data_IF_199572587419
#
_entry.id   IF_199572587419
#
_cell.length_a   1.000
_cell.length_b   1.000
_cell.length_c   1.000
_cell.angle_alpha   90.00
_cell.angle_beta   90.00
_cell.angle_gamma   90.00
#
_symmetry.space_group_name_H-M   'P 1'
#
loop_
_entity.id
_entity.type
_entity.pdbx_description
1 polymer ?
#
# COMPACT_ATOMS: atom_id res chain seq x y z
N UNK A 1 -20.65 42.26 16.91
CA UNK A 1 -20.62 41.40 15.87
C UNK A 1 -18.98 41.17 15.56
N UNK A 2 -18.75 40.61 16.04
CA UNK A 2 -16.49 40.27 16.34
C UNK A 2 -16.68 38.93 17.44
N UNK A 3 -17.31 37.42 17.00
CA UNK A 3 -17.25 36.38 17.79
C UNK A 3 -17.29 35.24 17.01
N UNK A 4 -18.00 35.34 16.13
CA UNK A 4 -18.63 34.02 15.68
C UNK A 4 -17.46 34.12 13.80
N UNK A 5 -16.82 34.49 13.49
CA UNK A 5 -15.54 34.34 12.39
C UNK A 5 -14.30 33.43 13.16
N UNK A 6 -13.90 33.80 14.16
CA UNK A 6 -13.01 33.43 14.54
C UNK A 6 -12.95 31.31 14.84
N UNK A 7 -14.67 30.78 15.19
CA UNK A 7 -14.90 29.65 15.20
C UNK A 7 -15.07 29.30 14.18
N UNK A 8 -15.44 29.83 12.98
CA UNK A 8 -15.78 28.89 11.70
C UNK A 8 -14.29 28.66 10.96
N UNK A 9 -12.79 28.75 11.34
CA UNK A 9 -11.61 28.56 11.05
C UNK A 9 -11.17 27.28 11.42
N UNK A 10 -11.34 27.03 12.22
CA UNK A 10 -11.01 25.60 13.38
C UNK A 10 -11.46 24.55 13.02
N UNK A 11 -12.28 24.55 11.64
CA UNK A 11 -12.95 22.84 11.33
C UNK A 11 -12.72 22.57 9.95
N UNK A 12 -11.70 22.57 9.25
CA UNK A 12 -11.53 22.72 8.20
C UNK A 12 -9.82 22.30 7.60
N UNK A 13 -9.33 22.17 8.35
CA UNK A 13 -7.73 21.60 7.64
C UNK A 13 -7.98 20.22 8.50
N UNK A 14 -8.83 19.66 7.59
CA UNK A 14 -8.76 18.06 7.90
C UNK A 14 -7.46 17.71 6.29
N UNK A 15 -6.40 17.83 7.05
CA UNK A 15 -5.56 17.19 6.55
C UNK A 15 -6.13 16.37 5.82
N UNK A 16 -5.90 16.27 4.09
CA UNK A 16 -6.65 15.98 3.13
C UNK A 16 -4.93 14.86 3.23
N UNK A 17 -5.48 14.13 4.23
CA UNK A 17 -4.33 13.22 3.53
C UNK A 17 -4.81 12.10 2.25
N UNK A 18 -3.79 11.74 1.60
CA UNK A 18 -4.44 11.06 0.05
C UNK A 18 -4.95 9.89 0.88
N UNK A 19 -6.42 9.38 0.41
CA UNK A 19 -6.63 7.80 0.80
C UNK A 19 -5.82 6.81 0.73
N UNK A 20 -5.92 6.07 1.80
CA UNK A 20 -4.78 5.49 1.77
C UNK A 20 -4.80 4.40 0.91
N UNK A 21 -6.10 3.97 -0.12
CA UNK A 21 -6.00 3.02 -1.35
C UNK A 21 -4.76 4.16 -2.14
N UNK A 22 -4.95 5.18 -2.45
CA UNK A 22 -3.73 6.02 -3.39
C UNK A 22 -2.55 6.07 -2.68
N UNK A 23 -2.16 6.52 -0.98
CA UNK A 23 -1.13 5.79 -0.97
C UNK A 23 -0.83 4.72 -0.95
N UNK A 24 -1.14 3.50 -0.48
CA UNK A 24 -0.53 2.33 -0.41
C UNK A 24 -0.06 1.86 -2.12
N UNK A 25 -0.76 2.27 -3.16
CA UNK A 25 -0.21 2.33 -4.46
C UNK A 25 0.73 2.77 -5.24
N UNK A 26 0.67 3.99 -4.43
CA UNK A 26 2.06 5.03 -5.42
C UNK A 26 3.56 4.79 -4.12
N UNK A 27 3.17 4.43 -2.65
CA UNK A 27 4.16 5.26 -1.98
C UNK A 27 5.93 4.45 -2.38
N UNK A 28 5.76 3.38 -2.57
CA UNK A 28 7.34 2.69 -3.22
C UNK A 28 7.59 3.51 -4.90
N UNK A 29 6.51 3.80 -5.46
CA UNK A 29 7.44 4.72 -6.91
C UNK A 29 7.72 6.19 -6.72
N UNK A 30 7.16 6.62 -5.03
CA UNK A 30 7.47 7.67 -4.54
C UNK A 30 9.00 8.07 -4.26
N UNK A 31 9.28 7.07 -3.73
CA UNK A 31 10.74 6.89 -3.35
C UNK A 31 11.93 7.44 -4.63
N UNK A 32 11.57 6.52 -5.52
CA UNK A 32 12.43 6.55 -6.74
C UNK A 32 12.32 7.79 -7.45
N UNK A 33 10.85 8.12 -7.19
CA UNK A 33 10.70 9.54 -8.20
C UNK A 33 11.87 10.69 -7.20
N UNK A 34 11.60 10.66 -5.68
CA UNK A 34 11.73 11.56 -4.91
C UNK A 34 13.91 11.34 -5.58
N UNK A 35 14.42 10.55 -5.61
CA UNK A 35 15.48 9.91 -5.73
C UNK A 35 15.95 10.35 -7.12
N UNK A 36 15.25 10.68 -8.21
CA UNK A 36 15.33 10.81 -9.73
C UNK A 36 15.61 11.95 -9.79
N UNK A 37 14.35 12.89 -9.01
CA UNK A 37 14.26 14.53 -9.04
C UNK A 37 15.92 15.28 -7.95
N UNK A 38 16.09 14.29 -6.91
CA UNK A 38 17.38 15.24 -6.77
C UNK A 38 18.84 14.55 -7.34
N UNK A 39 18.31 13.59 -7.95
CA UNK A 39 19.62 13.89 -9.31
C UNK A 39 19.49 14.39 -10.46
N UNK A 40 18.14 14.55 -10.66
CA UNK A 40 18.43 15.62 -12.20
C UNK A 40 18.25 14.71 -13.52
N UNK A 41 17.55 13.63 -12.89
CA UNK A 41 17.27 12.45 -13.62
C UNK A 41 16.31 12.31 -14.29
N UNK A 42 16.02 13.39 -15.51
CA UNK A 42 14.43 12.98 -15.90
C UNK A 42 13.84 12.05 -16.86
N UNK A 43 14.66 11.49 -17.20
CA UNK A 43 13.95 10.29 -17.87
C UNK A 43 13.84 8.86 -16.99
N UNK A 44 14.44 8.73 -16.22
CA UNK A 44 14.15 7.97 -14.70
C UNK A 44 13.36 8.60 -14.58
N UNK A 45 12.99 9.61 -13.65
CA UNK A 45 12.21 10.20 -13.02
C UNK A 45 10.57 10.61 -13.95
N UNK A 46 10.87 10.62 -15.37
CA UNK A 46 9.62 10.05 -15.71
C UNK A 46 9.20 8.91 -16.03
N UNK A 47 9.97 7.60 -15.75
CA UNK A 47 9.70 6.32 -16.08
C UNK A 47 8.95 5.81 -14.84
N UNK A 48 9.19 6.56 -13.72
CA UNK A 48 8.72 6.32 -12.15
C UNK A 48 7.29 6.73 -11.78
N UNK A 49 7.50 8.38 -12.36
CA UNK A 49 5.86 8.78 -12.94
C UNK A 49 4.94 8.28 -13.15
N UNK A 50 5.31 7.78 -14.71
CA UNK A 50 4.80 6.55 -15.18
C UNK A 50 4.14 5.03 -14.40
N UNK A 51 5.40 4.25 -13.32
CA UNK A 51 4.90 3.91 -12.90
C UNK A 51 3.65 3.49 -11.53
N UNK A 52 3.90 5.23 -10.98
CA UNK A 52 3.15 5.22 -9.89
C UNK A 52 1.80 5.27 -10.76
N UNK A 53 1.62 6.40 -11.66
CA UNK A 53 0.39 6.37 -12.35
C UNK A 53 -0.27 4.74 -12.78
N UNK A 54 0.70 4.04 -13.39
CA UNK A 54 0.82 2.76 -13.14
C UNK A 54 -0.12 1.68 -11.77
N UNK A 55 0.54 1.69 -11.23
CA UNK A 55 0.19 1.30 -10.18
C UNK A 55 -1.30 1.70 -9.55
N UNK A 56 -1.48 2.73 -9.67
CA UNK A 56 -2.38 3.38 -9.73
C UNK A 56 -3.89 2.62 -10.60
N UNK A 57 -3.78 2.72 -11.60
CA UNK A 57 -4.40 1.91 -12.78
C UNK A 57 -4.93 0.46 -12.26
N UNK A 58 -3.43 -0.31 -11.44
CA UNK A 58 -3.56 -1.66 -11.23
C UNK A 58 -4.09 -2.11 -10.14
N UNK A 59 -4.01 -1.37 -8.93
CA UNK A 59 -4.20 -1.62 -7.71
C UNK A 59 -5.16 -0.84 -7.24
N UNK A 60 -5.00 1.12 -7.07
CA UNK A 60 -5.98 1.70 -6.15
C UNK A 60 -7.73 1.66 -7.30
N UNK A 61 -7.87 1.63 -8.34
CA UNK A 61 -8.80 1.92 -9.11
C UNK A 61 -9.42 0.34 -8.95
N UNK A 62 -8.54 -0.58 -9.19
CA UNK A 62 -9.79 -1.52 -9.13
C UNK A 62 -10.33 -2.18 -7.61
N UNK A 63 -9.01 -1.27 -6.56
CA UNK A 63 -9.29 -1.85 -4.89
C UNK A 63 -10.77 -0.97 -5.01
N UNK A 64 -10.76 0.22 -5.15
CA UNK A 64 -11.76 1.12 -4.96
C UNK A 64 -13.24 1.04 -5.41
N UNK A 65 -12.77 0.24 -6.87
CA UNK A 65 -14.29 -0.27 -7.63
C UNK A 65 -14.71 -1.23 -7.16
N UNK A 66 -14.32 -2.72 -6.27
CA UNK A 66 -14.49 -3.25 -5.71
C UNK A 66 -15.43 -2.89 -3.78
N UNK A 67 -14.58 -1.85 -3.33
CA UNK A 67 -15.32 -1.63 -2.05
C UNK A 67 -16.26 -0.32 -2.63
N UNK A 68 -16.23 0.02 -3.24
CA UNK A 68 -17.78 1.36 -3.63
C UNK A 68 -18.82 0.24 -4.06
N UNK A 69 -18.85 -0.97 -5.22
CA UNK A 69 -19.62 -1.95 -5.44
C UNK A 69 -20.11 -2.41 -4.41
N UNK A 70 -19.67 -3.04 -3.15
CA UNK A 70 -19.78 -3.91 -1.87
C UNK A 70 -20.21 -2.50 -1.21
N UNK A 71 -20.09 -1.49 -0.91
CA UNK A 71 -21.04 -0.08 -0.17
C UNK A 71 -21.95 -0.67 -0.94
N UNK A 72 -22.71 -0.14 -2.22
CA UNK A 72 -23.74 0.05 -3.20
C UNK A 72 -24.72 -0.72 -2.82
N UNK A 73 -24.01 -2.18 -3.22
CA UNK A 73 -25.10 -3.20 -2.80
C UNK A 73 -25.64 -3.68 -1.42
N UNK A 74 -24.74 -3.44 -0.29
CA UNK A 74 -25.55 -3.50 0.98
C UNK A 74 -25.83 -1.82 1.48
N UNK A 75 -26.27 -1.33 0.92
CA UNK A 75 -26.78 0.05 1.55
C UNK A 75 -26.11 0.79 2.31
N UNK A 76 -24.76 0.90 2.16
CA UNK A 76 -24.06 1.59 3.04
C UNK A 76 -23.50 3.33 2.63
N UNK A 77 -24.61 3.75 2.48
CA UNK A 77 -24.72 5.33 1.68
C UNK A 77 -23.72 6.40 2.12
N UNK A 78 -23.26 6.31 3.53
CA UNK A 78 -22.31 6.98 3.73
C UNK A 78 -20.53 7.16 3.27
N UNK A 79 -20.62 5.45 3.27
CA UNK A 79 -19.47 4.96 2.97
C UNK A 79 -19.39 4.76 1.16
N UNK A 80 -20.61 4.72 1.07
CA UNK A 80 -20.37 4.99 -1.11
C UNK A 80 -20.37 6.68 -0.96
N UNK A 81 -20.72 7.30 -0.15
CA UNK A 81 -20.17 8.76 -0.63
C UNK A 81 -18.80 9.22 -0.55
N UNK A 82 -18.49 8.38 0.19
CA UNK A 82 -16.94 8.64 1.09
C UNK A 82 -15.54 8.26 -0.08
N UNK A 83 -16.05 6.57 -0.84
CA UNK A 83 -15.39 6.04 -1.65
C UNK A 83 -15.73 6.89 -3.11
N UNK A 84 -16.80 7.10 -3.58
CA UNK A 84 -17.43 7.94 -4.57
C UNK A 84 -16.19 9.61 -4.84
N UNK A 85 -16.05 10.02 -3.64
CA UNK A 85 -15.00 11.49 -3.52
C UNK A 85 -13.62 10.74 -3.31
N UNK A 86 -13.06 9.48 -2.95
CA UNK A 86 -11.81 9.00 -2.95
C UNK A 86 -11.76 8.52 -4.90
N UNK A 87 -12.82 7.79 -5.92
CA UNK A 87 -12.48 7.91 -6.74
C UNK A 87 -12.02 8.94 -7.47
N UNK A 88 -12.36 10.18 -7.59
CA UNK A 88 -12.56 11.55 -8.06
C UNK A 88 -10.66 11.33 -7.86
N UNK A 89 -10.25 11.44 -6.30
CA UNK A 89 -8.75 11.67 -6.26
C UNK A 89 -7.84 10.37 -6.49
N UNK A 90 -8.14 9.55 -6.47
CA UNK A 90 -7.84 8.11 -7.70
C UNK A 90 -7.50 9.35 -8.95
N UNK A 91 -8.23 9.56 -9.56
CA UNK A 91 -8.18 10.40 -11.28
C UNK A 91 -7.27 10.89 -11.17
N UNK A 92 -7.39 12.52 -10.09
CA UNK A 92 -6.86 13.45 -9.96
C UNK A 92 -4.73 13.08 -10.04
N UNK A 93 -4.86 11.96 -8.51
CA UNK A 93 -3.46 11.56 -8.85
C UNK A 93 -2.31 11.08 -9.83
N UNK A 94 -3.93 10.36 -10.99
CA UNK A 94 -2.92 9.30 -11.80
C UNK A 94 -3.23 10.53 -13.10
N UNK A 95 -3.70 11.54 -12.98
CA UNK A 95 -3.73 12.93 -13.97
C UNK A 95 -2.24 13.61 -13.66
N UNK A 96 -2.15 13.60 -12.66
CA UNK A 96 -0.95 14.32 -11.91
C UNK A 96 0.20 13.50 -12.16
N UNK A 97 0.37 12.36 -12.12
CA UNK A 97 2.13 11.56 -12.32
C UNK A 97 1.94 11.32 -13.49
N UNK A 98 1.07 11.43 -14.66
CA UNK A 98 0.75 11.39 -15.72
C UNK A 98 1.37 12.63 -16.34
N UNK A 99 0.73 13.86 -16.38
CA UNK A 99 1.22 14.86 -16.28
C UNK A 99 2.88 15.16 -15.99
N UNK A 100 3.47 14.57 -14.92
CA UNK A 100 4.69 14.91 -14.34
C UNK A 100 5.64 14.10 -15.10
N UNK A 101 5.15 12.68 -15.74
CA UNK A 101 6.10 11.83 -16.66
C UNK A 101 6.09 12.86 -17.70
N UNK A 102 5.10 13.28 -18.31
CA UNK A 102 5.27 13.90 -19.82
C UNK A 102 6.44 15.35 -19.79
N UNK A 103 5.91 16.03 -19.08
CA UNK A 103 6.86 17.05 -18.40
C UNK A 103 8.42 17.12 -18.20
N UNK A 104 8.31 15.36 -17.12
CA UNK A 104 9.90 15.08 -17.08
C UNK A 104 10.35 14.69 -18.88
N UNK A 105 9.93 13.64 -19.31
CA UNK A 105 10.21 13.59 -20.76
C UNK A 105 10.64 14.85 -21.75
N UNK A 106 10.32 15.52 -21.62
CA UNK A 106 10.51 16.91 -22.41
C UNK A 106 12.21 17.29 -22.11
N UNK A 107 12.48 16.98 -20.66
CA UNK A 107 12.94 17.51 -20.10
C UNK A 107 14.70 16.15 -20.45
N UNK A 108 14.09 15.32 -20.38
CA UNK A 108 15.31 14.30 -20.37
C UNK A 108 16.55 14.04 -21.32
N UNK A 109 17.60 14.63 -20.90
CA UNK A 109 18.86 13.74 -21.64
C UNK A 109 19.29 12.56 -21.60
N UNK A 110 18.63 11.75 -20.87
CA UNK A 110 19.21 10.38 -19.85
C UNK A 110 19.44 9.33 -21.34
N UNK A 111 20.60 8.45 -21.30
CA UNK A 111 21.14 7.91 -22.27
C UNK A 111 20.15 6.77 -22.59
N UNK A 112 19.47 6.16 -23.45
CA UNK A 112 18.57 4.81 -23.23
C UNK A 112 18.85 3.34 -23.33
N UNK A 113 20.32 3.35 -22.77
CA UNK A 113 20.97 2.32 -22.09
C UNK A 113 20.77 2.21 -20.59
N UNK A 114 20.29 3.30 -19.92
CA UNK A 114 19.85 3.72 -18.68
C UNK A 114 18.41 3.68 -18.60
N UNK A 115 17.58 3.67 -19.24
CA UNK A 115 16.05 3.90 -19.19
C UNK A 115 15.89 2.62 -19.47
N UNK A 116 16.11 2.11 -20.59
CA UNK A 116 16.41 0.08 -20.84
C UNK A 116 16.14 -0.34 -19.72
N UNK A 117 17.41 -0.09 -18.58
CA UNK A 117 17.99 -0.85 -17.13
C UNK A 117 17.09 -0.48 -16.26
N UNK A 118 16.48 0.76 -16.23
CA UNK A 118 15.31 1.33 -15.49
C UNK A 118 14.05 0.31 -15.68
N UNK A 119 13.58 0.17 -16.69
CA UNK A 119 12.37 -0.39 -17.43
C UNK A 119 12.11 -1.97 -16.72
N UNK A 120 13.30 -2.35 -16.86
CA UNK A 120 13.61 -4.24 -16.41
C UNK A 120 13.78 -3.90 -14.81
N UNK A 121 13.96 -3.00 -14.14
CA UNK A 121 13.89 -3.03 -12.76
C UNK A 121 12.07 -2.59 -12.30
N UNK A 122 11.33 -1.95 -12.94
CA UNK A 122 10.39 -1.65 -12.81
C UNK A 122 9.18 -2.52 -13.41
N UNK A 123 10.02 -3.11 -14.26
CA UNK A 123 8.96 -4.63 -14.49
C UNK A 123 9.12 -5.65 -13.15
N UNK A 124 10.89 -5.62 -12.86
CA UNK A 124 10.48 -6.22 -11.50
C UNK A 124 9.82 -5.72 -10.28
N UNK A 125 9.80 -4.54 -10.10
CA UNK A 125 9.04 -3.81 -9.00
C UNK A 125 7.53 -4.21 -9.43
N UNK A 126 7.29 -4.27 -10.35
CA UNK A 126 5.46 -4.46 -10.44
C UNK A 126 5.43 -5.95 -10.51
N UNK A 127 5.75 -6.56 -11.17
CA UNK A 127 5.93 -8.55 -10.46
C UNK A 127 6.20 -8.31 -8.96
N UNK A 128 6.83 -7.86 -8.17
CA UNK A 128 6.95 -7.73 -6.84
C UNK A 128 5.53 -7.50 -6.26
N UNK A 129 5.12 -6.37 -6.16
CA UNK A 129 4.02 -5.50 -5.44
C UNK A 129 2.69 -5.81 -6.06
N UNK A 130 2.36 -5.78 -7.09
CA UNK A 130 1.33 -6.73 -7.38
C UNK A 130 0.60 -7.20 -6.24
N UNK A 131 0.75 -8.72 -6.67
CA UNK A 131 0.48 -9.99 -5.21
C UNK A 131 0.50 -9.52 -4.22
N UNK A 132 1.27 -8.09 -3.20
CA UNK A 132 1.11 -8.30 -1.91
C UNK A 132 -0.40 -7.35 -1.66
N UNK A 133 -0.79 -6.43 -2.71
CA UNK A 133 -2.16 -5.54 -2.30
C UNK A 133 -2.87 -6.54 -1.93
N UNK A 134 -3.69 -7.46 -2.23
CA UNK A 134 -4.76 -8.61 -1.85
C UNK A 134 -4.69 -9.20 -0.42
N UNK A 135 -3.44 -9.11 -0.12
CA UNK A 135 -2.83 -9.70 1.31
C UNK A 135 -3.15 -8.59 2.03
N UNK A 136 -2.78 -7.01 1.66
CA UNK A 136 -2.92 -6.21 2.90
C UNK A 136 -4.45 -6.05 3.09
N UNK A 137 -5.38 -6.08 2.28
CA UNK A 137 -6.61 -6.09 2.91
C UNK A 137 -6.65 -6.36 4.24
N UNK A 138 -6.48 -7.67 4.52
CA UNK A 138 -6.90 -7.75 6.15
C UNK A 138 -5.44 -7.36 7.33
N UNK A 139 -4.41 -6.73 6.48
CA UNK A 139 -3.68 -6.36 7.34
C UNK A 139 -3.54 -4.75 8.02
N UNK A 140 -4.43 -3.93 6.83
CA UNK A 140 -4.68 -2.33 6.15
C UNK A 140 -5.98 -2.26 5.50
N UNK A 141 -6.37 -0.72 5.72
CA UNK A 141 -7.85 -0.41 5.13
C UNK A 141 -9.07 -0.62 5.36
N UNK A 142 -9.48 -1.98 4.67
CA UNK A 142 -10.84 -1.60 4.79
C UNK A 142 -11.03 -2.96 5.94
N UNK A 143 -10.69 -3.56 5.72
CA UNK A 143 -10.92 -4.93 7.08
C UNK A 143 -10.91 -4.38 8.37
N UNK A 144 -9.98 -3.77 8.50
CA UNK A 144 -9.61 -3.52 10.15
C UNK A 144 -10.08 -2.21 10.53
N UNK A 145 -10.82 -1.36 9.41
CA UNK A 145 -11.35 0.08 9.68
C UNK A 145 -12.88 -0.54 9.59
N UNK A 146 -13.11 -1.17 8.39
CA UNK A 146 -15.03 -1.15 8.38
C UNK A 146 -15.28 -2.84 8.53
N UNK A 147 -14.93 -3.63 8.37
CA UNK A 147 -15.40 -5.31 8.71
C UNK A 147 -14.87 -5.44 10.12
N UNK A 148 -14.19 -4.87 10.96
CA UNK A 148 -13.58 -5.10 12.22
C UNK A 148 -14.85 -4.41 13.01
N UNK A 149 -15.37 -3.46 13.25
CA UNK A 149 -16.07 -2.57 14.10
C UNK A 149 -17.35 -3.28 13.47
N UNK A 150 -17.93 -3.56 11.93
CA UNK A 150 -18.98 -4.45 12.44
C UNK A 150 -19.05 -5.73 12.88
N UNK A 151 -17.71 -6.31 13.12
CA UNK A 151 -17.75 -7.60 13.28
C UNK A 151 -17.85 -7.44 15.11
N UNK A 152 -17.21 -6.69 15.60
CA UNK A 152 -17.01 -5.89 16.94
C UNK A 152 -18.90 -6.09 17.58
N UNK A 153 -19.48 -5.13 16.61
CA UNK A 153 -20.97 -4.88 17.16
C UNK A 153 -21.66 -5.86 16.59
N UNK A 154 -21.50 -7.13 15.85
CA UNK A 154 -21.99 -8.15 15.96
C UNK A 154 -21.62 -9.39 17.23
N UNK A 155 -20.26 -9.16 17.31
CA UNK A 155 -20.01 -10.17 18.73
C UNK A 155 -20.85 -9.75 19.98
N UNK A 156 -20.45 -8.27 20.27
CA UNK A 156 -21.38 -7.73 21.26
C UNK A 156 -22.27 -8.40 21.00
N UNK A 157 -23.38 -8.26 20.39
CA UNK A 157 -24.94 -8.77 20.34
C UNK A 157 -25.01 -10.11 19.93
N UNK A 158 -23.86 -10.84 20.33
CA UNK A 158 -23.61 -11.87 20.07
C UNK A 158 -24.61 -13.00 18.42
N UNK A 159 -24.46 -12.05 17.67
CA UNK A 159 -25.05 -12.34 16.52
C UNK A 159 -23.75 -13.37 15.62
N UNK A 160 -23.64 -14.54 15.98
CA UNK A 160 -23.45 -15.31 15.45
C UNK A 160 -23.10 -15.50 13.66
N UNK A 161 -24.87 -15.50 13.24
CA UNK A 161 -24.91 -15.16 12.08
C UNK A 161 -24.25 -14.39 11.15
N UNK A 162 -23.92 -12.96 11.68
CA UNK A 162 -23.82 -11.67 11.19
C UNK A 162 -22.38 -11.96 11.16
N UNK A 163 -21.56 -12.15 11.97
CA UNK A 163 -20.74 -12.32 12.22
C UNK A 163 -19.67 -13.46 11.06
N UNK A 164 -20.53 -14.49 10.36
CA UNK A 164 -20.19 -15.49 9.73
C UNK A 164 -20.72 -15.10 8.26
N UNK A 165 -21.50 -14.17 8.30
CA UNK A 165 -21.40 -13.02 7.03
C UNK A 165 -20.53 -12.54 6.78
N UNK A 166 -20.41 -11.45 7.50
CA UNK A 166 -18.98 -10.21 7.22
C UNK A 166 -17.95 -11.11 7.38
N UNK A 167 -17.35 -12.15 7.80
CA UNK A 167 -16.33 -12.73 6.95
C UNK A 167 -16.47 -13.31 5.58
N UNK A 168 -17.27 -13.76 5.45
CA UNK A 168 -17.79 -14.57 4.07
C UNK A 168 -17.59 -13.43 2.95
N UNK A 169 -18.12 -11.96 3.23
CA UNK A 169 -18.18 -10.79 2.82
C UNK A 169 -16.39 -10.54 2.52
N UNK A 170 -15.53 -10.19 3.25
CA UNK A 170 -14.62 -10.51 3.31
C UNK A 170 -13.60 -11.11 2.51
N UNK A 171 -13.94 -12.52 2.72
CA UNK A 171 -12.96 -13.23 1.74
C UNK A 171 -13.47 -13.25 0.32
N UNK A 172 -14.76 -12.47 -0.20
CA UNK A 172 -15.15 -12.36 -1.19
C UNK A 172 -14.68 -11.39 -1.71
N UNK A 173 -14.18 -10.50 -0.92
CA UNK A 173 -13.44 -8.89 -1.36
C UNK A 173 -11.89 -9.57 -2.06
N UNK A 174 -11.81 -9.96 -0.49
CA UNK A 174 -10.19 -10.48 -0.79
C UNK A 174 -9.71 -11.21 -2.01
N UNK A 175 -10.94 -12.59 -2.66
CA UNK A 175 -10.74 -13.28 -3.67
C UNK A 175 -10.82 -11.96 -4.94
N UNK A 176 -12.01 -11.20 -5.11
CA UNK A 176 -12.06 -10.13 -6.26
C UNK A 176 -10.85 -9.23 -6.51
N UNK A 177 -10.38 -8.86 -5.19
CA UNK A 177 -8.71 -8.10 -5.33
C UNK A 177 -7.70 -8.80 -6.12
N UNK A 178 -7.45 -10.34 -5.51
CA UNK A 178 -6.84 -11.43 -6.14
C UNK A 178 -7.02 -11.50 -7.72
N UNK A 179 -8.02 -11.62 -8.68
CA UNK A 179 -8.33 -11.67 -9.57
C UNK A 179 -8.35 -10.25 -10.08
N UNK A 180 -8.95 -9.16 -9.85
CA UNK A 180 -8.58 -7.53 -10.31
C UNK A 180 -7.14 -7.68 -10.58
N UNK A 181 -6.45 -7.83 -9.03
CA UNK A 181 -4.95 -7.30 -9.22
C UNK A 181 -3.78 -7.89 -10.13
N UNK A 182 -3.76 -9.43 -9.55
CA UNK A 182 -2.03 -9.57 -9.91
C UNK A 182 -2.53 -10.57 -11.00
N UNK A 183 -3.60 -11.78 -10.95
CA UNK A 183 -4.39 -12.28 -11.76
C UNK A 183 -4.77 -11.93 -13.76
N UNK A 184 -5.47 -10.70 -13.10
CA UNK A 184 -5.69 -9.68 -14.37
C UNK A 184 -4.66 -9.53 -15.17
N UNK A 185 -3.82 -9.34 -14.57
CA UNK A 185 -1.81 -8.79 -15.15
C UNK A 185 -1.28 -9.82 -14.86
N UNK A 186 -1.83 -11.12 -15.61
CA UNK A 186 -1.02 -12.43 -15.69
C UNK A 186 0.10 -13.29 -14.89
N UNK A 187 -0.27 -12.78 -13.62
CA UNK A 187 0.42 -13.87 -12.50
C UNK A 187 -0.75 -14.97 -11.76
N UNK A 188 -0.92 -15.60 -13.12
CA UNK A 188 -2.13 -16.67 -13.11
C UNK A 188 -1.52 -17.70 -11.63
N UNK A 189 -0.70 -18.12 -11.22
CA UNK A 189 0.19 -18.31 -9.48
C UNK A 189 -0.73 -18.12 -8.38
N UNK A 190 -1.57 -16.67 -8.69
CA UNK A 190 -2.50 -16.12 -7.65
C UNK A 190 -3.79 -17.55 -8.00
N UNK A 191 -4.36 -18.22 -8.63
CA UNK A 191 -5.95 -18.18 -9.19
C UNK A 191 -5.98 -19.18 -7.93
N UNK A 192 -5.49 -20.00 -7.32
CA UNK A 192 -5.40 -21.33 -6.12
C UNK A 192 -5.75 -19.86 -4.94
N UNK A 193 -4.98 -18.94 -4.42
CA UNK A 193 -5.21 -18.39 -3.57
C UNK A 193 -6.47 -17.87 -3.56
N UNK A 194 -7.08 -16.80 -4.69
CA UNK A 194 -8.22 -16.35 -4.99
C UNK A 194 -9.25 -18.23 -4.75
N UNK A 195 -9.06 -18.97 -5.37
CA UNK A 195 -9.93 -19.94 -5.15
C UNK A 195 -10.57 -20.33 -3.68
N UNK A 196 -8.82 -20.31 -2.86
CA UNK A 196 -9.35 -20.59 -1.05
C UNK A 196 -10.00 -19.42 -1.08
N UNK A 197 -9.91 -18.11 -1.29
CA UNK A 197 -10.71 -17.62 -0.54
C UNK A 197 -12.03 -17.46 -0.88
N UNK A 198 -12.80 -17.81 -1.88
CA UNK A 198 -14.38 -17.88 -2.63
C UNK A 198 -15.09 -19.42 -1.88
N UNK A 199 -13.88 -20.74 -1.56
CA UNK A 199 -14.34 -21.70 -0.95
C UNK A 199 -14.88 -21.18 0.64
N UNK A 200 -13.80 -20.62 0.70
CA UNK A 200 -13.73 -20.11 2.42
C UNK A 200 -15.04 -19.18 2.81
N UNK A 201 -15.35 -18.58 1.51
CA UNK A 201 -16.74 -17.95 1.79
C UNK A 201 -17.77 -18.52 1.63
N UNK A 202 -17.81 -19.64 0.77
CA UNK A 202 -19.10 -20.52 0.58
C UNK A 202 -19.34 -21.10 1.66
N UNK A 203 -18.28 -21.53 2.61
CA UNK A 203 -18.34 -22.33 3.33
C UNK A 203 -19.08 -21.12 4.81
N UNK A 204 -18.36 -20.35 5.26
CA UNK A 204 -18.75 -19.12 6.27
C UNK A 204 -20.54 -19.03 5.88
N UNK A 205 -21.05 -18.63 4.38
CA UNK A 205 -22.94 -18.78 3.92
C UNK A 205 -23.19 -20.31 4.62
N UNK A 206 -22.38 -20.92 4.21
CA UNK A 206 -23.07 -22.19 4.75
C UNK A 206 -23.19 -22.58 5.85
N UNK A 207 -22.05 -22.08 7.28
CA UNK A 207 -22.48 -22.28 8.36
C UNK A 207 -23.77 -20.96 8.88
N UNK A 208 -23.47 -20.06 8.10
CA UNK A 208 -24.83 -18.84 8.87
C UNK A 208 -25.92 -19.55 8.46
N UNK A 209 -26.25 -20.40 7.40
CA UNK A 209 -27.92 -21.23 8.05
C UNK A 209 -28.11 -21.87 9.08
N UNK A 210 -26.56 -22.67 9.41
CA UNK A 210 -27.21 -23.35 10.70
C UNK A 210 -26.96 -22.57 12.35
N UNK A 211 -27.90 -22.81 12.96
CA UNK A 211 -27.41 -22.60 14.36
C UNK A 211 -26.96 -23.18 14.89
N UNK A 212 -25.67 -22.29 15.55
CA UNK A 212 -24.65 -22.16 16.24
C UNK A 212 -24.51 -21.73 18.03
N UNK A 213 -24.51 -22.25 18.55
CA UNK A 213 -24.40 -22.24 19.89
C UNK A 213 -22.80 -21.18 20.28
N UNK A 214 -22.09 -21.36 19.53
CA UNK A 214 -20.66 -21.18 19.90
C UNK A 214 -20.06 -20.31 18.42
N UNK A 215 -19.06 -19.33 18.39
CA UNK A 215 -19.00 -19.40 16.99
C UNK A 215 -18.00 -20.28 16.69
N UNK A 216 -18.16 -20.48 14.81
CA UNK A 216 -17.17 -21.48 14.75
C UNK A 216 -16.08 -21.05 14.44
N UNK A 217 -14.76 -22.13 14.57
CA UNK A 217 -13.40 -21.39 14.21
C UNK A 217 -12.55 -20.86 12.92
N UNK A 218 -13.76 -21.27 11.81
CA UNK A 218 -13.39 -20.84 10.58
C UNK A 218 -13.45 -19.28 10.25
N UNK A 219 -14.51 -18.74 11.26
CA UNK A 219 -14.88 -17.08 10.92
C UNK A 219 -13.63 -16.63 11.07
N UNK A 220 -12.42 -16.82 11.97
CA UNK A 220 -10.94 -16.63 11.71
C UNK A 220 -9.88 -17.02 11.17
N UNK A 221 -10.19 -17.50 10.03
CA UNK A 221 -9.23 -18.46 9.24
C UNK A 221 -9.36 -17.60 7.98
N UNK A 222 -10.19 -16.94 7.22
CA UNK A 222 -9.83 -15.79 6.08
C UNK A 222 -8.56 -15.56 6.23
N UNK A 223 -7.91 -14.63 7.08
CA UNK A 223 -6.72 -13.81 7.25
C UNK A 223 -5.45 -14.74 7.40
N UNK A 224 -5.88 -16.21 7.14
CA UNK A 224 -4.38 -17.38 6.86
C UNK A 224 -4.38 -17.92 5.49
N UNK A 225 -5.52 -17.22 4.86
CA UNK A 225 -5.31 -18.10 3.67
C UNK A 225 -4.70 -17.21 2.40
N UNK A 226 -3.74 -16.17 3.08
CA UNK A 226 -2.98 -15.23 2.36
C UNK A 226 -1.45 -16.33 2.31
N UNK A 227 -0.84 -15.83 1.11
CA UNK A 227 0.29 -16.23 0.33
C UNK A 227 1.17 -15.99 1.93
N UNK A 228 1.90 -16.89 2.30
CA UNK A 228 2.94 -16.67 3.17
C UNK A 228 3.65 -16.09 1.86
N UNK A 229 4.55 -15.17 2.28
CA UNK A 229 5.20 -14.35 1.50
C UNK A 229 6.24 -15.18 1.12
N UNK A 230 6.46 -15.90 0.04
CA UNK A 230 7.48 -16.65 -0.47
C UNK A 230 8.79 -15.77 -0.35
N UNK A 231 9.73 -16.65 0.74
CA UNK A 231 10.96 -16.09 0.88
C UNK A 231 11.34 -15.88 -0.57
N UNK A 232 11.73 -13.89 -1.10
CA UNK A 232 11.37 -13.52 -2.46
C UNK A 232 13.12 -14.63 -2.48
N UNK A 233 13.28 -14.82 -3.53
CA UNK A 233 14.44 -15.69 -3.73
C UNK A 233 15.00 -14.55 -4.58
N UNK A 234 15.55 -12.97 -3.29
CA UNK A 234 16.82 -11.96 -4.31
C UNK A 234 17.33 -12.83 -4.29
N UNK A 235 18.29 -11.73 -5.61
CA UNK A 235 19.38 -12.75 -6.49
C UNK A 235 20.40 -12.95 -5.76
N UNK A 236 20.38 -12.56 -4.19
CA UNK A 236 21.59 -12.63 -3.46
C UNK A 236 21.31 -13.15 -2.03
N UNK A 237 20.18 -13.84 -1.84
CA UNK A 237 19.76 -14.63 -0.66
C UNK A 237 20.27 -14.13 0.57
N UNK A 238 19.79 -12.28 0.64
CA UNK A 238 20.76 -11.49 1.84
C UNK A 238 19.23 -11.39 2.84
N UNK A 239 19.65 -11.91 4.24
CA UNK A 239 18.18 -11.68 4.81
C UNK A 239 18.42 -10.20 5.35
N UNK A 240 17.10 -10.22 5.11
CA UNK A 240 16.77 -8.60 5.65
C UNK A 240 17.45 -8.14 6.76
N UNK A 241 18.18 -9.06 7.99
CA UNK A 241 18.94 -8.14 9.11
C UNK A 241 20.33 -7.75 8.70
N UNK A 242 20.34 -8.72 7.49
CA UNK A 242 21.91 -8.00 7.14
C UNK A 242 21.63 -6.57 5.93
N UNK A 243 20.42 -6.67 5.60
CA UNK A 243 20.33 -5.44 5.06
C UNK A 243 19.90 -4.27 5.72
N UNK A 244 19.23 -4.24 7.19
CA UNK A 244 18.80 -3.34 8.05
C UNK A 244 19.86 -2.92 8.71
N UNK A 245 21.14 -4.05 9.40
CA UNK A 245 22.35 -3.60 9.67
C UNK A 245 23.47 -2.98 8.70
N UNK A 246 23.24 -3.09 7.40
CA UNK A 246 24.07 -2.36 6.75
C UNK A 246 23.59 -0.77 6.12
N UNK A 247 22.28 -0.79 6.23
CA UNK A 247 21.66 1.06 6.19
C UNK A 247 21.72 1.53 7.76
N UNK A 248 22.03 0.81 8.94
CA UNK A 248 22.18 1.72 10.16
C UNK A 248 23.46 1.73 10.19
N UNK A 249 24.72 1.04 9.58
CA UNK A 249 26.42 1.02 9.78
C UNK A 249 26.42 2.28 8.73
N UNK A 250 25.82 2.89 7.82
CA UNK A 250 25.95 4.32 7.20
C UNK A 250 26.24 5.24 7.68
N UNK A 251 27.21 5.79 7.96
CA UNK A 251 28.22 6.90 9.03
C UNK A 251 26.40 8.25 8.80
N UNK A 252 26.33 8.55 7.82
CA UNK A 252 24.90 9.09 7.56
C UNK A 252 23.28 8.78 8.06
N UNK A 253 23.29 7.82 8.34
CA UNK A 253 22.36 6.75 9.49
C UNK A 253 22.34 7.01 10.70
N UNK A 254 23.56 6.24 10.58
CA UNK A 254 24.35 6.96 12.44
C UNK A 254 23.91 7.90 12.93
N UNK A 255 24.58 9.13 12.61
CA UNK A 255 24.15 10.08 13.13
C UNK A 255 22.90 10.81 12.59
N UNK A 256 22.04 10.25 12.12
CA UNK A 256 20.88 10.59 12.31
C UNK A 256 20.11 10.13 13.04
N UNK A 257 20.07 9.00 13.70
CA UNK A 257 19.26 8.23 14.52
C UNK A 257 20.08 8.10 15.95
N UNK A 258 21.38 8.90 16.06
CA UNK A 258 22.08 9.05 17.60
C UNK A 258 20.98 10.15 18.41
N UNK A 259 20.23 11.24 17.22
CA UNK A 259 19.34 11.94 18.02
C UNK A 259 17.98 11.91 18.34
N UNK A 260 17.74 10.79 17.84
CA UNK A 260 16.26 9.72 18.34
C UNK A 260 16.06 9.07 19.49
N UNK A 261 15.24 9.30 20.30
CA UNK A 261 15.22 8.50 21.62
C UNK A 261 14.81 7.53 21.49
N UNK A 262 13.05 7.45 20.23
CA UNK A 262 12.64 6.29 19.56
C UNK A 262 12.58 6.10 18.38
N UNK A 263 12.71 5.23 17.73
CA UNK A 263 12.17 5.14 15.83
C UNK A 263 12.34 3.77 15.97
N UNK A 264 10.98 3.50 14.28
CA UNK A 264 10.62 2.00 13.83
C UNK A 264 11.20 2.10 12.83
N UNK A 265 11.66 0.70 12.52
CA UNK A 265 12.38 0.63 11.12
C UNK A 265 11.55 -0.55 10.33
N UNK A 266 11.41 -0.42 9.30
CA UNK A 266 11.52 -1.36 8.16
C UNK A 266 11.94 -1.69 7.38
N UNK A 267 12.72 -2.89 6.89
CA UNK A 267 13.04 -3.64 6.05
C UNK A 267 12.04 -4.33 4.79
N UNK A 268 12.39 -3.97 3.37
CA UNK A 268 11.53 -3.95 1.99
C UNK A 268 12.23 -4.29 1.07
N UNK A 269 11.35 -5.86 0.39
CA UNK A 269 12.30 -5.67 -1.13
C UNK A 269 11.74 -5.19 -2.34
N UNK A 270 11.90 -4.38 -3.20
CA UNK A 270 11.35 -4.01 -4.25
C UNK A 270 11.48 -4.30 -5.65
N UNK A 271 12.27 -5.82 -5.24
CA UNK A 271 12.30 -6.51 -6.89
C UNK A 271 13.50 -6.25 -7.83
N UNK A 272 14.29 -5.38 -6.72
CA UNK A 272 15.45 -4.94 -7.74
C UNK A 272 16.31 -4.51 -6.57
N UNK A 273 16.38 -3.47 -5.51
CA UNK A 273 16.60 -2.77 -4.98
C UNK A 273 15.95 -3.25 -3.53
N UNK A 274 16.77 -3.42 -1.97
CA UNK A 274 16.32 -3.33 -0.72
C UNK A 274 15.85 -1.55 -0.20
N UNK A 275 15.04 -1.21 0.54
CA UNK A 275 14.42 -0.36 0.61
C UNK A 275 14.51 -0.65 2.46
N UNK A 276 15.59 0.17 3.23
CA UNK A 276 14.89 0.09 4.78
C UNK A 276 14.50 2.16 5.00
N UNK A 277 13.56 1.80 5.87
CA UNK A 277 12.91 2.73 5.83
C UNK A 277 12.86 3.12 7.55
N UNK A 278 13.12 4.05 7.98
CA UNK A 278 13.24 4.72 9.91
C UNK A 278 12.28 6.02 9.59
N UNK A 279 11.57 5.83 11.14
CA UNK A 279 10.55 6.51 11.34
C UNK A 279 11.07 6.69 12.55
N UNK A 280 10.14 7.42 13.15
CA UNK A 280 9.95 8.38 14.29
C UNK A 280 8.47 7.83 14.50
N UNK A 281 8.81 8.06 16.00
CA UNK A 281 7.09 7.29 16.83
C UNK A 281 6.15 7.73 16.21
N UNK A 282 6.04 9.13 15.59
CA UNK A 282 4.90 9.85 15.21
C UNK A 282 4.45 9.07 13.88
N UNK A 283 5.22 8.25 13.23
CA UNK A 283 5.27 7.83 11.72
C UNK A 283 5.78 8.85 10.91
N UNK A 284 6.58 9.82 11.35
CA UNK A 284 7.13 10.91 11.03
C UNK A 284 8.32 9.85 10.08
N UNK A 285 8.76 10.29 8.11
CA UNK A 285 9.74 9.81 7.97
C UNK A 285 11.13 10.47 8.78
N UNK A 286 12.02 9.76 8.81
CA UNK A 286 13.21 9.95 9.21
C UNK A 286 13.86 9.71 8.22
N UNK A 287 14.40 8.46 7.58
CA UNK A 287 15.11 8.69 6.51
C UNK A 287 14.67 7.16 5.68
N UNK A 288 14.64 7.22 4.60
CA UNK A 288 14.65 5.80 3.51
C UNK A 288 15.99 5.47 2.43
N UNK A 289 16.77 4.30 3.28
CA UNK A 289 17.66 3.83 2.31
C UNK A 289 17.93 2.82 1.24
N UNK A 290 18.10 3.28 0.43
CA UNK A 290 18.11 2.58 -0.82
C UNK A 290 19.14 1.48 -0.82
N UNK A 291 19.60 0.11 -1.11
CA UNK A 291 20.89 -0.31 -1.03
C UNK A 291 20.36 -1.78 -2.26
N UNK A 292 21.52 -1.64 -2.64
CA UNK A 292 21.83 -2.81 -3.98
C UNK A 292 21.53 -4.12 -3.30
N UNK A 293 20.80 -5.19 -4.56
CA UNK A 293 20.68 -6.28 -4.06
C UNK A 293 21.55 -7.12 -4.61
N UNK A 294 22.15 -7.06 -5.21
CA UNK A 294 23.65 -7.59 -5.63
C UNK A 294 25.30 -7.22 -5.17
N UNK A 295 25.52 -6.06 -4.67
CA UNK A 295 26.00 -5.44 -4.04
C UNK A 295 26.19 -5.29 -2.52
N UNK A 296 24.84 -5.18 -2.07
CA UNK A 296 24.74 -5.10 -0.87
C UNK A 296 25.71 -3.31 -0.77
N UNK A 297 25.56 -2.78 -1.27
CA UNK A 297 26.23 -1.08 -1.22
C UNK A 297 24.40 -0.03 -1.13
N UNK A 298 25.11 0.63 -0.08
CA UNK A 298 23.79 1.55 0.24
C UNK A 298 24.47 2.19 -1.45
N UNK A 299 23.37 2.71 -2.20
CA UNK A 299 22.40 3.45 -3.73
C UNK A 299 22.59 4.96 -2.74
N UNK A 300 21.75 5.20 -2.18
CA UNK A 300 21.25 6.57 -2.07
C UNK A 300 20.40 6.60 -0.10
N UNK A 301 20.43 8.07 -0.29
CA UNK A 301 19.70 7.92 1.24
C UNK A 301 18.57 9.16 0.59
N UNK A 302 17.18 8.86 1.28
CA UNK A 302 16.08 9.87 1.34
C UNK A 302 16.22 10.22 2.73
N UNK A 303 16.80 11.23 2.72
CA UNK A 303 16.20 12.38 4.25
C UNK A 303 14.77 12.58 4.18
N UNK A 304 14.44 12.61 5.45
CA UNK A 304 13.31 12.95 6.16
C UNK A 304 13.21 14.16 6.73
N UNK A 305 11.77 14.78 7.08
CA UNK A 305 12.16 16.11 7.83
C UNK A 305 11.48 15.94 9.13
N UNK A 306 12.23 15.38 10.18
CA UNK A 306 12.35 14.83 11.14
C UNK A 306 11.61 16.01 12.49
N UNK A 307 11.20 17.08 11.80
CA UNK A 307 10.24 18.06 12.63
C UNK A 307 9.10 17.76 12.61
N UNK A 308 8.37 17.62 12.07
CA UNK A 308 7.17 17.36 11.72
C UNK A 308 6.14 16.93 11.32
N UNK A 309 6.79 15.34 11.47
CA UNK A 309 6.08 14.04 11.69
C UNK A 309 5.14 13.85 10.26
N UNK A 310 4.90 15.18 9.14
CA UNK A 310 4.30 14.68 8.07
C UNK A 310 4.37 13.99 6.89
N UNK A 311 4.02 12.74 6.19
CA UNK A 311 4.42 12.36 5.09
C UNK A 311 5.06 13.23 4.29
N UNK A 312 6.36 12.69 3.23
CA UNK A 312 7.24 13.60 2.45
C UNK A 312 6.52 13.98 1.15
N UNK A 313 5.01 14.52 1.26
CA UNK A 313 4.12 14.86 0.17
C UNK A 313 3.81 16.24 0.46
N UNK A 314 4.66 17.36 0.72
CA UNK A 314 3.95 18.54 0.57
C UNK A 314 5.51 19.32 0.60
N UNK A 315 5.75 19.71 -0.80
CA UNK A 315 6.41 20.43 -1.41
C UNK A 315 6.48 20.33 -2.98
#
# INVERSE_FOLDING_TARGET
>A
MRLYQLLLVSILIIQVLPCSAIYEGTTNANTFIRLYEQQEDFGRLALWHETAARCITLISIPMNEIVLDYYKRNGYHKWVERTEKETIEIQERLQFHLKKAKDAWKKSTTPENLITTEREKIAKFISTWLPHYPNRFYEYGLYPTFFRELREIAENENNIKEILLLEAHAAEICAALYEKIPIANGLNKYVEIRNNHLKHATLLRTLSQKTHKILPDEANYGKHLHFKRSNFRTSSQRDANIILQTAKSDSRIESLLQEQKNYHEYTWFQGFAWTVSFYNHNWGNLAIVIIDDQTGKVIDILKGDGHTGKPLSEN
#
